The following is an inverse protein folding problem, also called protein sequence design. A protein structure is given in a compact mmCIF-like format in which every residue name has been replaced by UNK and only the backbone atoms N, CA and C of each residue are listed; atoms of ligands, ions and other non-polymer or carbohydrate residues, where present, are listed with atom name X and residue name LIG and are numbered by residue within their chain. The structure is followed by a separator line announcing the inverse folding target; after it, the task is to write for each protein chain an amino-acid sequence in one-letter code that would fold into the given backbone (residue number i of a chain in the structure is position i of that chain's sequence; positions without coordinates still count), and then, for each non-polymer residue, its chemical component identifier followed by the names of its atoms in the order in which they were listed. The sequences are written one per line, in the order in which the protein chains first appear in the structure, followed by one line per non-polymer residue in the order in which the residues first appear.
data_IF_417078582519
#
_entry.id   IF_417078582519
#
_cell.length_a   1.000
_cell.length_b   1.000
_cell.length_c   1.000
_cell.angle_alpha   90.00
_cell.angle_beta   90.00
_cell.angle_gamma   90.00
#
_symmetry.space_group_name_H-M   'P 1'
#
loop_
_entity.id
_entity.type
_entity.pdbx_description
1 polymer ?
#
# COMPACT_ATOMS: atom_id res chain seq x y z
N UNK A 1 7.79 -22.02 2.16
CA UNK A 1 7.86 -20.44 1.80
C UNK A 1 8.15 -20.34 3.18
N UNK A 2 8.64 -18.62 3.32
CA UNK A 2 9.03 -18.13 4.67
C UNK A 2 8.70 -16.41 4.50
N UNK A 3 8.13 -15.63 5.10
CA UNK A 3 7.19 -14.53 5.09
C UNK A 3 7.96 -13.35 6.17
N UNK A 4 8.59 -12.52 5.82
CA UNK A 4 9.39 -11.68 6.49
C UNK A 4 8.32 -10.41 6.97
N UNK A 5 7.91 -10.09 7.75
CA UNK A 5 6.76 -9.15 8.39
C UNK A 5 7.84 -7.93 8.83
N UNK A 6 7.92 -6.50 8.50
CA UNK A 6 8.49 -5.48 8.55
C UNK A 6 7.39 -4.64 8.65
N UNK A 7 7.57 -3.82 10.22
CA UNK A 7 6.59 -3.03 10.92
C UNK A 7 7.42 -2.32 11.90
N UNK A 8 6.89 -0.91 12.40
CA UNK A 8 7.70 -0.59 14.00
C UNK A 8 6.93 -1.18 14.67
N UNK A 9 7.63 -0.79 16.12
CA UNK A 9 7.66 -1.36 17.72
C UNK A 9 6.49 -0.55 17.65
N UNK A 10 6.07 0.07 16.94
CA UNK A 10 4.61 0.41 17.89
C UNK A 10 3.09 -0.24 17.71
N UNK A 11 3.63 -1.35 16.08
CA UNK A 11 2.49 -2.08 15.57
C UNK A 11 2.93 -3.15 15.94
N UNK A 12 3.68 -4.04 16.38
CA UNK A 12 3.80 -4.91 17.58
C UNK A 12 2.34 -5.70 17.36
N UNK A 13 1.65 -5.11 17.93
CA UNK A 13 0.47 -5.94 18.00
C UNK A 13 -0.23 -6.54 16.71
N UNK A 14 -0.09 -5.84 15.55
CA UNK A 14 -0.92 -6.16 14.45
C UNK A 14 -0.12 -6.94 13.30
N UNK A 15 1.42 -7.06 13.58
CA UNK A 15 2.54 -7.92 12.82
C UNK A 15 2.16 -9.56 13.92
N UNK A 16 2.01 -9.74 15.05
CA UNK A 16 1.26 -10.61 16.09
C UNK A 16 0.13 -11.47 15.65
N UNK A 17 -0.84 -10.75 14.82
CA UNK A 17 -1.76 -11.12 14.63
C UNK A 17 -1.45 -11.85 13.27
N UNK A 18 -0.78 -10.71 12.42
CA UNK A 18 -0.65 -11.02 11.04
C UNK A 18 0.38 -12.98 10.99
N UNK A 19 1.25 -12.69 11.91
CA UNK A 19 2.56 -14.19 12.39
C UNK A 19 1.46 -14.85 12.45
N UNK A 20 0.53 -14.93 13.42
CA UNK A 20 -0.82 -16.11 14.05
C UNK A 20 -1.48 -16.56 13.07
N UNK A 21 -2.00 -15.55 12.08
CA UNK A 21 -2.89 -16.17 10.82
C UNK A 21 -1.80 -16.77 10.00
N UNK A 22 -0.98 -16.74 9.36
CA UNK A 22 0.38 -17.16 8.74
C UNK A 22 0.86 -18.72 9.28
N UNK A 23 0.73 -18.64 11.04
CA UNK A 23 1.11 -20.13 11.52
C UNK A 23 -0.24 -21.22 11.35
N UNK A 24 -1.35 -20.16 11.31
CA UNK A 24 -2.49 -20.99 11.42
C UNK A 24 -2.62 -21.77 10.24
N UNK A 25 -1.94 -21.46 8.79
CA UNK A 25 -2.06 -22.08 7.96
C UNK A 25 -0.57 -22.71 7.90
N UNK A 26 -0.12 -22.71 7.90
CA UNK A 26 1.67 -23.47 8.07
C UNK A 26 2.38 -22.78 6.98
N UNK A 27 2.01 -21.10 7.36
CA UNK A 27 3.45 -20.58 6.40
C UNK A 27 4.52 -20.27 7.53
N UNK A 28 5.83 -20.29 7.12
CA UNK A 28 7.20 -20.12 8.05
C UNK A 28 6.93 -18.27 7.74
N UNK A 29 7.40 -17.74 9.15
CA UNK A 29 7.38 -17.10 9.32
C UNK A 29 8.52 -15.70 10.24
N UNK A 30 8.93 -14.73 10.23
CA UNK A 30 9.79 -13.91 10.92
C UNK A 30 9.27 -12.55 11.23
N UNK A 31 9.44 -12.20 12.17
CA UNK A 31 9.10 -10.57 12.42
C UNK A 31 10.29 -10.66 14.06
N UNK A 32 10.98 -9.19 13.95
CA UNK A 32 11.51 -9.12 14.84
C UNK A 32 10.93 -8.00 16.15
N UNK A 33 10.71 -8.59 17.44
CA UNK A 33 10.75 -7.11 18.74
C UNK A 33 11.92 -6.53 19.47
N UNK A 34 13.16 -6.66 18.31
CA UNK A 34 13.87 -6.00 19.36
C UNK A 34 14.10 -3.95 18.98
N UNK A 35 14.10 -3.71 20.42
CA UNK A 35 13.81 -2.25 20.69
C UNK A 35 14.94 -1.68 20.09
N UNK A 36 16.08 -1.53 18.91
CA UNK A 36 16.98 -1.37 18.46
C UNK A 36 16.61 0.74 18.74
N UNK A 37 18.39 0.92 19.30
CA UNK A 37 18.35 2.32 19.64
C UNK A 37 19.23 3.10 18.34
N UNK A 38 19.10 4.18 18.53
CA UNK A 38 19.89 5.09 17.71
C UNK A 38 20.97 4.64 17.49
N UNK A 39 21.78 4.72 16.34
CA UNK A 39 22.94 4.60 16.17
C UNK A 39 23.72 3.01 15.79
N UNK A 40 22.43 1.90 16.30
CA UNK A 40 22.81 0.46 16.14
C UNK A 40 22.40 0.05 14.36
N UNK A 41 23.01 -0.96 13.99
CA UNK A 41 23.43 -1.35 12.92
C UNK A 41 22.36 -2.38 12.74
N UNK A 42 21.52 -2.39 11.51
CA UNK A 42 20.58 -3.90 11.55
C UNK A 42 21.15 -5.39 11.49
N UNK A 43 20.63 -5.96 12.72
CA UNK A 43 21.25 -6.94 13.65
C UNK A 43 21.21 -8.26 12.08
N UNK A 44 22.21 -8.89 12.15
CA UNK A 44 22.65 -9.63 11.36
C UNK A 44 21.80 -11.02 11.48
N UNK A 45 21.07 -11.48 11.98
CA UNK A 45 19.16 -11.68 12.26
C UNK A 45 18.21 -11.41 11.39
N UNK A 46 18.49 -9.81 11.25
CA UNK A 46 17.06 -9.81 10.41
C UNK A 46 17.52 -9.48 8.93
N UNK A 47 19.28 -9.02 8.95
CA UNK A 47 19.36 -9.45 7.15
C UNK A 47 19.14 -10.62 6.86
N UNK A 48 19.77 -12.16 7.53
CA UNK A 48 19.78 -12.80 7.25
C UNK A 48 18.32 -13.60 7.22
N UNK A 49 17.34 -13.22 7.98
CA UNK A 49 15.91 -13.72 8.01
C UNK A 49 15.35 -12.89 6.48
N UNK A 50 15.34 -11.46 6.19
CA UNK A 50 15.16 -10.67 4.82
C UNK A 50 16.26 -11.99 3.87
N UNK A 51 17.06 -12.43 4.20
CA UNK A 51 17.48 -12.91 2.43
C UNK A 51 16.91 -14.50 2.72
N UNK A 52 16.35 -14.94 3.31
CA UNK A 52 15.90 -16.36 3.54
C UNK A 52 14.17 -16.22 3.22
N UNK A 53 13.98 -15.02 3.04
CA UNK A 53 12.68 -15.28 3.15
C UNK A 53 12.20 -14.70 1.22
N UNK A 54 10.79 -15.18 1.07
CA UNK A 54 10.56 -15.49 -0.52
C UNK A 54 9.53 -14.18 -0.33
N UNK A 55 8.85 -14.10 0.65
CA UNK A 55 7.92 -12.68 0.72
C UNK A 55 7.94 -11.70 1.70
N UNK A 56 7.75 -10.34 1.35
CA UNK A 56 8.10 -9.61 2.67
C UNK A 56 6.70 -8.50 2.69
N UNK A 57 6.11 -8.67 3.36
CA UNK A 57 4.88 -7.45 4.26
C UNK A 57 5.77 -6.78 4.79
N UNK A 58 4.87 -6.01 4.68
CA UNK A 58 5.42 -4.74 5.66
C UNK A 58 4.11 -3.73 5.41
N UNK A 59 4.07 -3.28 6.76
CA UNK A 59 3.04 -2.53 7.62
C UNK A 59 3.31 -1.17 7.48
N UNK A 60 2.80 -0.56 6.64
CA UNK A 60 2.49 1.00 6.15
C UNK A 60 1.16 1.58 7.54
N UNK A 61 1.74 2.04 8.12
CA UNK A 61 0.74 2.67 9.50
C UNK A 61 1.47 3.58 8.98
N UNK A 62 0.86 5.00 10.01
CA UNK A 62 1.43 5.92 10.77
C UNK A 62 3.29 5.81 11.35
N UNK A 63 2.71 4.45 12.23
CA UNK A 63 4.27 4.62 13.04
C UNK A 63 5.67 3.63 12.00
N UNK A 64 5.25 3.41 10.37
CA UNK A 64 6.11 2.80 10.02
C UNK A 64 7.10 4.27 9.60
N UNK A 65 6.43 5.39 9.32
CA UNK A 65 6.90 6.84 8.61
C UNK A 65 8.01 7.31 9.77
N UNK A 66 7.83 6.81 10.95
CA UNK A 66 8.40 7.20 12.35
C UNK A 66 9.65 6.19 12.62
N UNK A 67 9.68 4.83 12.13
CA UNK A 67 10.65 4.15 11.85
C UNK A 67 11.96 4.39 11.23
N UNK A 68 12.95 4.17 11.81
CA UNK A 68 14.52 4.28 11.20
C UNK A 68 14.74 2.91 9.89
N UNK A 69 13.64 1.74 10.95
CA UNK A 69 14.27 0.52 10.45
C UNK A 69 13.13 -0.12 9.27
N UNK A 70 12.15 0.45 9.18
CA UNK A 70 11.14 0.00 8.08
C UNK A 70 11.60 0.39 6.47
N UNK A 71 12.01 1.71 6.31
CA UNK A 71 12.65 2.52 5.08
C UNK A 71 13.89 1.16 4.75
N UNK A 72 14.72 0.93 5.72
CA UNK A 72 15.61 0.26 5.39
C UNK A 72 15.66 -1.71 5.35
N UNK A 73 14.87 -1.85 5.82
CA UNK A 73 14.68 -3.22 5.55
C UNK A 73 13.88 -3.40 3.95
N UNK A 74 12.83 -2.19 3.87
CA UNK A 74 12.35 -2.19 2.49
C UNK A 74 13.00 -2.55 1.47
N UNK A 75 14.25 -1.17 1.25
CA UNK A 75 15.35 -0.69 0.95
C UNK A 75 16.14 -2.37 0.41
N UNK A 76 16.07 -3.21 1.83
CA UNK A 76 16.99 -4.84 1.96
C UNK A 76 16.52 -5.41 0.66
N UNK A 77 15.14 -5.53 0.97
CA UNK A 77 14.06 -6.68 0.72
C UNK A 77 13.75 -5.88 -0.82
N UNK A 78 14.14 -4.74 -1.42
CA UNK A 78 13.74 -4.34 -2.75
C UNK A 78 15.19 -4.81 -3.57
N UNK A 79 16.40 -4.65 -2.53
CA UNK A 79 17.61 -4.78 -3.66
C UNK A 79 17.57 -6.10 -4.06
N UNK A 80 17.18 -7.12 -3.40
CA UNK A 80 17.14 -8.74 -3.35
C UNK A 80 15.71 -9.29 -4.26
N UNK A 81 15.20 -8.26 -4.65
CA UNK A 81 13.63 -8.62 -5.73
C UNK A 81 13.05 -9.68 -4.43
N UNK A 82 13.10 -9.43 -3.74
CA UNK A 82 11.74 -9.82 -2.53
C UNK A 82 10.43 -9.51 -2.94
N UNK A 83 9.65 -10.27 -2.84
CA UNK A 83 7.72 -10.17 -3.04
C UNK A 83 7.41 -9.47 -1.75
N UNK A 84 7.81 -7.95 -2.05
CA UNK A 84 7.06 -7.20 -1.08
C UNK A 84 6.07 -6.85 -1.51
N UNK A 85 5.12 -7.12 -0.23
CA UNK A 85 3.52 -6.90 0.08
C UNK A 85 3.24 -5.32 0.77
N UNK A 86 2.75 -4.16 0.76
CA UNK A 86 2.49 -3.57 1.54
C UNK A 86 1.12 -3.92 2.08
N UNK A 87 0.82 -3.75 3.30
CA UNK A 87 -0.38 -3.73 4.05
C UNK A 87 -0.64 -1.89 4.40
N UNK A 88 -1.73 -1.88 4.16
CA UNK A 88 -1.72 -0.19 4.04
C UNK A 88 -3.16 0.17 5.46
N UNK A 89 -2.68 1.16 6.67
CA UNK A 89 -3.91 1.09 7.24
C UNK A 89 -3.61 2.40 8.25
N UNK A 90 -4.68 3.49 7.94
CA UNK A 90 -4.88 4.60 8.69
C UNK A 90 -3.29 5.35 8.28
N UNK A 91 -3.02 5.65 6.61
CA UNK A 91 -2.03 5.97 6.14
C UNK A 91 -2.15 6.89 4.75
N UNK A 92 -2.33 7.86 3.95
CA UNK A 92 -2.94 8.66 2.99
C UNK A 92 -2.15 7.54 2.23
N UNK A 93 -2.87 7.26 1.31
CA UNK A 93 -2.46 6.84 0.35
C UNK A 93 -1.73 6.83 -0.86
N UNK A 94 -1.22 8.23 -1.14
CA UNK A 94 0.05 8.92 -1.62
C UNK A 94 1.20 8.84 -0.59
N UNK A 95 1.04 8.79 1.01
CA UNK A 95 2.04 9.04 1.63
C UNK A 95 2.64 7.37 1.64
N UNK A 96 3.17 7.22 0.70
CA UNK A 96 4.15 5.62 0.83
C UNK A 96 5.43 5.85 0.90
N UNK A 97 6.42 4.90 1.22
CA UNK A 97 7.54 5.40 0.82
C UNK A 97 8.11 4.74 -0.64
N UNK A 98 8.74 5.60 -1.48
CA UNK A 98 9.10 5.64 -2.81
C UNK A 98 9.18 4.13 -3.77
N UNK A 99 10.35 3.32 -2.86
CA UNK A 99 10.46 2.21 -3.36
C UNK A 99 9.18 1.03 -3.66
N UNK A 100 7.39 1.44 -2.84
CA UNK A 100 6.77 0.74 -2.56
C UNK A 100 5.62 2.02 -3.94
N UNK A 101 6.07 2.54 -4.30
CA UNK A 101 5.54 3.28 -5.19
C UNK A 101 4.21 2.36 -5.95
N UNK A 102 5.41 1.37 -7.14
CA UNK A 102 4.62 0.98 -8.17
C UNK A 102 4.30 -0.19 -7.72
N UNK A 103 4.40 -0.99 -6.55
CA UNK A 103 3.63 -2.33 -5.80
C UNK A 103 2.20 -1.96 -5.48
N UNK A 104 1.78 -3.12 -5.82
CA UNK A 104 0.12 -3.19 -5.30
C UNK A 104 0.05 -3.48 -3.85
N UNK A 105 -1.01 -2.95 -3.42
CA UNK A 105 -0.86 -2.68 -1.85
C UNK A 105 -2.16 -2.90 -1.45
N UNK A 106 -2.20 -3.52 -0.83
CA UNK A 106 -3.52 -3.93 0.23
C UNK A 106 -3.79 -3.17 1.63
N UNK A 107 -5.41 -3.07 1.85
CA UNK A 107 -6.41 -2.21 2.98
C UNK A 107 -5.61 -3.44 3.97
N UNK A 108 -4.83 -3.17 5.26
CA UNK A 108 -4.75 -3.80 5.80
C UNK A 108 -6.16 -4.85 6.99
N UNK A 109 -7.44 -4.34 6.61
CA UNK A 109 -8.65 -4.90 7.19
C UNK A 109 -8.90 -6.36 5.84
N UNK A 110 -8.03 -6.22 4.64
CA UNK A 110 -7.86 -7.17 3.90
C UNK A 110 -7.19 -8.01 3.73
N UNK A 111 -6.23 -8.62 4.33
CA UNK A 111 -5.24 -9.20 5.05
C UNK A 111 -5.58 -10.70 4.98
N UNK A 112 -6.82 -11.45 5.05
CA UNK A 112 -7.62 -12.52 4.84
C UNK A 112 -7.35 -12.59 3.22
N UNK A 113 -7.61 -11.91 1.79
CA UNK A 113 -7.18 -11.83 0.57
C UNK A 113 -5.43 -12.27 0.18
N UNK A 114 -4.95 -11.87 0.90
CA UNK A 114 -3.51 -11.70 0.83
C UNK A 114 -3.03 -13.14 1.52
N UNK A 115 -3.49 -12.95 2.86
CA UNK A 115 -3.26 -14.80 3.17
C UNK A 115 -3.78 -15.68 2.45
N UNK A 116 -4.97 -15.65 1.30
CA UNK A 116 -5.46 -16.74 0.45
C UNK A 116 -4.88 -16.67 -0.96
N UNK A 117 -3.97 -15.51 -1.24
CA UNK A 117 -2.90 -15.57 -1.99
C UNK A 117 -2.00 -16.57 -1.90
N UNK A 118 -1.33 -15.96 -0.98
CA UNK A 118 -0.03 -16.94 -0.02
C UNK A 118 -0.42 -18.70 -0.02
N UNK A 119 -1.33 -18.60 0.32
CA UNK A 119 -2.07 -20.32 0.42
C UNK A 119 -1.74 -20.69 -0.88
N UNK A 120 -2.61 -20.05 -1.93
CA UNK A 120 -2.38 -20.52 -3.46
C UNK A 120 -1.06 -20.56 -4.06
N UNK A 121 -0.16 -19.39 -3.60
CA UNK A 121 1.30 -19.75 -4.18
C UNK A 121 1.83 -20.91 -3.46
N UNK A 122 1.65 -21.34 -1.78
CA UNK A 122 1.98 -22.64 -1.23
C UNK A 122 1.43 -23.76 -1.89
N UNK A 123 0.46 -24.19 -2.38
CA UNK A 123 -0.30 -25.45 -3.12
C UNK A 123 -1.38 -25.01 -4.37
N UNK A 124 -0.87 -24.81 -5.47
CA UNK A 124 -1.01 -24.32 -6.24
C UNK A 124 -2.87 -25.21 -7.06
N UNK A 125 -3.00 -26.67 -6.39
CA UNK A 125 -3.84 -27.63 -6.09
C UNK A 125 -5.57 -26.56 -5.39
N UNK A 126 -4.92 -25.95 -4.56
CA UNK A 126 -6.16 -24.93 -3.72
C UNK A 126 -6.48 -23.93 -4.53
N UNK A 127 -6.13 -23.82 -5.11
CA UNK A 127 -6.74 -22.45 -6.42
C UNK A 127 -7.97 -22.79 -7.04
N UNK A 128 -8.39 -23.73 -7.22
CA UNK A 128 -9.45 -24.64 -7.86
C UNK A 128 -10.89 -24.31 -7.34
N UNK A 129 -11.11 -23.66 -6.40
CA UNK A 129 -12.20 -24.42 -5.04
C UNK A 129 -12.63 -22.68 -4.18
N UNK A 130 -11.85 -21.74 -4.73
CA UNK A 130 -11.98 -20.09 -3.86
C UNK A 130 -13.08 -19.42 -5.06
N UNK A 131 -13.87 -19.60 -4.98
CA UNK A 131 -15.25 -18.72 -5.47
C UNK A 131 -15.58 -17.68 -4.82
N UNK A 132 -14.68 -17.03 -3.79
CA UNK A 132 -14.39 -16.09 -3.31
C UNK A 132 -15.97 -14.39 -3.99
N UNK A 133 -17.05 -14.49 -3.39
CA UNK A 133 -17.48 -13.07 -3.83
C UNK A 133 -17.19 -11.75 -2.74
N UNK A 134 -16.94 -10.87 -2.64
CA UNK A 134 -16.48 -10.27 -2.46
C UNK A 134 -17.70 -9.69 -0.86
N UNK A 135 -16.57 -9.40 0.21
CA UNK A 135 -17.51 -8.77 1.09
C UNK A 135 -17.95 -7.57 0.81
N UNK A 136 -19.06 -7.07 0.86
CA UNK A 136 -19.44 -5.99 0.39
C UNK A 136 -18.98 -4.65 1.08
N UNK A 137 -18.11 -4.19 1.13
CA UNK A 137 -17.38 -2.58 2.05
C UNK A 137 -18.66 -1.63 2.02
N UNK A 138 -19.56 -1.69 3.33
CA UNK A 138 -20.04 -0.30 3.24
C UNK A 138 -20.13 0.63 2.35
N UNK A 139 -20.31 0.69 1.42
CA UNK A 139 -20.90 2.02 0.36
C UNK A 139 -21.59 3.22 0.98
N UNK A 140 -20.24 4.13 1.77
CA UNK A 140 -21.21 5.70 2.24
C UNK A 140 -21.07 5.75 1.01
N UNK A 141 -22.47 6.84 1.38
CA UNK A 141 -23.78 7.53 0.45
C UNK A 141 -23.14 8.85 -0.53
N UNK A 142 -21.64 8.75 -0.97
CA UNK A 142 -21.40 9.77 -1.90
C UNK A 142 -21.25 9.78 -3.45
N UNK A 143 -21.61 8.69 -3.64
CA UNK A 143 -21.66 8.55 -5.29
C UNK A 143 -22.26 9.28 -6.34
N UNK A 144 -23.14 10.48 -5.47
CA UNK A 144 -24.24 11.31 -6.31
C UNK A 144 -23.59 12.36 -6.24
N UNK A 145 -22.25 12.53 -6.39
CA UNK A 145 -21.88 13.85 -6.36
C UNK A 145 -20.73 14.58 -7.32
N UNK A 146 -20.72 13.69 -8.58
CA UNK A 146 -20.07 13.89 -9.70
C UNK A 146 -20.52 13.50 -10.70
N UNK A 147 -21.55 14.88 -10.93
CA UNK A 147 -22.26 14.56 -12.64
C UNK A 147 -21.47 14.35 -14.11
N UNK A 148 -19.91 14.85 -13.97
CA UNK A 148 -19.33 14.87 -15.13
C UNK A 148 -17.73 13.32 -14.50
N UNK A 149 -17.73 12.80 -13.48
CA UNK A 149 -16.66 11.85 -13.09
C UNK A 149 -15.71 11.71 -14.34
N UNK A 150 -14.62 11.31 -14.57
CA UNK A 150 -13.38 11.13 -15.29
C UNK A 150 -13.67 9.58 -15.68
N UNK A 151 -13.19 9.41 -16.32
CA UNK A 151 -13.49 7.48 -17.25
C UNK A 151 -11.76 7.48 -17.47
N UNK A 152 -11.43 5.82 -17.26
CA UNK A 152 -10.07 5.75 -18.01
C UNK A 152 -10.29 5.97 -19.53
N UNK A 153 -9.06 6.96 -19.56
CA UNK A 153 -8.76 7.13 -21.11
C UNK A 153 -9.64 8.43 -21.36
N UNK A 154 -10.45 9.18 -20.12
CA UNK A 154 -9.87 10.99 -19.98
C UNK A 154 -8.79 12.01 -19.83
N UNK A 155 -8.63 12.68 -20.71
CA UNK A 155 -8.01 13.95 -20.75
C UNK A 155 -8.34 14.84 -19.39
N UNK A 156 -7.63 14.96 -18.31
CA UNK A 156 -7.98 15.71 -16.85
C UNK A 156 -6.85 16.82 -17.06
N UNK A 157 -6.84 17.53 -16.15
CA UNK A 157 -5.81 18.91 -15.53
C UNK A 157 -5.55 18.73 -14.10
N UNK A 158 -4.65 18.72 -13.55
CA UNK A 158 -4.15 18.85 -11.84
C UNK A 158 -4.51 20.16 -11.58
N UNK A 159 -4.79 20.51 -10.36
CA UNK A 159 -5.02 21.64 -10.26
C UNK A 159 -3.37 22.79 -10.18
N UNK A 160 -3.61 24.22 -9.74
CA UNK A 160 -2.56 24.93 -10.15
C UNK A 160 -2.04 25.41 -9.12
N UNK A 161 -2.46 25.13 -8.01
CA UNK A 161 -2.10 25.28 -6.28
C UNK A 161 -2.19 23.42 -5.95
N UNK A 162 -1.67 23.39 -4.72
CA UNK A 162 -1.71 22.30 -3.57
C UNK A 162 -3.70 22.31 -3.19
N UNK A 163 -3.85 21.38 -3.56
CA UNK A 163 -4.98 21.60 -2.44
C UNK A 163 -4.83 21.70 -0.96
N UNK A 164 -5.74 22.15 -0.49
CA UNK A 164 -5.85 22.71 1.09
C UNK A 164 -6.23 21.27 2.15
N UNK A 165 -6.47 20.61 1.70
CA UNK A 165 -7.26 19.49 2.22
C UNK A 165 -7.29 17.99 1.77
N UNK A 166 -7.12 17.03 2.30
CA UNK A 166 -7.50 15.94 1.91
C UNK A 166 -8.97 15.45 1.63
N UNK A 167 -9.69 15.53 0.77
CA UNK A 167 -11.27 16.32 0.57
C UNK A 167 -11.96 14.85 1.52
N UNK A 168 -11.35 14.06 1.52
CA UNK A 168 -12.09 12.54 2.59
C UNK A 168 -11.10 12.12 3.65
N UNK A 169 -10.99 12.45 4.77
CA UNK A 169 -10.73 11.56 5.81
C UNK A 169 -10.90 10.05 6.14
N UNK A 170 -11.74 9.53 5.26
CA UNK A 170 -12.38 8.06 5.71
C UNK A 170 -11.92 7.80 4.41
N UNK A 171 -11.15 8.28 3.67
CA UNK A 171 -10.70 7.53 2.08
C UNK A 171 -9.31 7.39 2.23
N UNK A 172 -8.45 8.32 3.04
CA UNK A 172 -7.32 7.95 2.92
C UNK A 172 -6.51 9.12 1.76
N UNK A 173 -7.10 9.67 1.16
CA UNK A 173 -6.55 10.17 0.06
C UNK A 173 -5.85 11.76 0.14
N UNK A 174 -4.47 12.23 0.04
CA UNK A 174 -4.05 14.00 0.61
C UNK A 174 -2.73 13.99 -0.67
N UNK A 175 -2.87 15.26 -0.54
CA UNK A 175 -1.64 15.62 -1.07
C UNK A 175 -0.30 15.96 -0.92
N UNK A 176 0.93 14.86 -1.05
CA UNK A 176 2.41 14.68 -0.76
C UNK A 176 2.83 15.86 -1.43
N UNK A 177 4.36 16.51 -1.30
CA UNK A 177 5.24 17.49 -1.92
C UNK A 177 5.25 17.07 -2.93
N UNK A 178 6.04 15.53 -3.12
CA UNK A 178 5.93 14.67 -4.27
C UNK A 178 5.23 15.09 -5.92
N UNK A 179 4.02 15.75 -5.42
CA UNK A 179 2.87 15.98 -6.62
C UNK A 179 3.00 17.08 -7.27
N UNK A 180 3.59 18.11 -6.38
CA UNK A 180 4.20 19.82 -6.45
C UNK A 180 4.76 19.93 -8.10
N UNK A 181 5.61 19.09 -8.72
CA UNK A 181 5.80 19.02 -9.82
C UNK A 181 5.09 19.17 -10.90
N UNK A 182 3.96 18.52 -10.82
CA UNK A 182 2.75 18.03 -12.04
C UNK A 182 1.61 19.36 -11.49
N UNK A 183 1.56 20.03 -10.75
CA UNK A 183 0.43 21.35 -10.50
C UNK A 183 0.38 21.85 -12.16
N UNK A 184 -1.06 22.07 -12.67
CA UNK A 184 -1.12 22.63 -13.94
C UNK A 184 -1.15 22.03 -15.26
N UNK A 185 -0.39 21.05 -15.16
CA UNK A 185 -0.39 19.79 -16.31
C UNK A 185 -1.64 18.86 -16.53
N UNK A 186 -1.67 18.44 -17.45
CA UNK A 186 -2.64 17.65 -18.09
C UNK A 186 -2.35 16.47 -18.35
N UNK A 187 -2.92 15.55 -17.84
CA UNK A 187 -2.47 13.95 -18.35
C UNK A 187 -4.08 13.03 -18.61
N UNK A 188 -4.20 11.84 -18.97
CA UNK A 188 -4.78 10.88 -19.24
C UNK A 188 -4.97 10.17 -18.04
N UNK A 189 -6.08 9.57 -17.56
CA UNK A 189 -6.72 8.91 -16.66
C UNK A 189 -6.15 7.34 -17.15
N UNK A 190 -5.12 7.02 -16.11
CA UNK A 190 -4.92 5.35 -16.26
C UNK A 190 -5.91 4.01 -15.87
N UNK A 191 -6.00 4.82 -14.26
CA UNK A 191 -7.03 3.94 -13.28
C UNK A 191 -7.97 4.81 -12.50
N UNK A 192 -8.90 3.80 -12.10
CA UNK A 192 -9.87 4.19 -11.04
C UNK A 192 -9.72 3.33 -10.09
N UNK A 193 -10.33 3.83 -8.97
CA UNK A 193 -10.75 3.55 -7.64
C UNK A 193 -11.99 3.59 -7.11
N UNK A 194 -12.45 2.38 -6.16
CA UNK A 194 -13.98 2.54 -5.60
C UNK A 194 -13.91 3.89 -4.82
N UNK A 195 -13.00 4.42 -4.66
CA UNK A 195 -13.28 5.76 -3.74
C UNK A 195 -13.22 6.81 -4.26
N UNK A 196 -14.05 7.13 -6.24
CA UNK A 196 -13.34 8.00 -7.19
C UNK A 196 -12.23 9.26 -6.96
N UNK A 197 -10.36 8.11 -6.85
CA UNK A 197 -9.54 8.92 -7.08
C UNK A 197 -9.18 7.90 -8.56
N UNK A 198 -8.01 8.39 -8.65
CA UNK A 198 -7.39 8.31 -10.10
C UNK A 198 -6.01 8.40 -10.35
N UNK A 199 -5.15 7.66 -10.82
CA UNK A 199 -3.76 6.95 -11.44
C UNK A 199 -3.76 8.10 -12.92
N UNK A 200 -2.74 9.19 -12.97
CA UNK A 200 -2.67 9.61 -14.37
C UNK A 200 -1.32 9.35 -14.63
N UNK A 201 -1.18 9.41 -16.52
CA UNK A 201 0.01 8.84 -17.17
C UNK A 201 1.08 10.33 -16.83
N UNK A 202 0.52 11.25 -15.95
CA UNK A 202 1.34 12.68 -16.31
C UNK A 202 2.82 12.77 -15.16
N UNK A 203 2.50 11.46 -14.32
CA UNK A 203 3.47 11.02 -13.33
C UNK A 203 3.78 9.54 -13.39
N UNK A 204 3.52 9.07 -14.06
CA UNK A 204 3.28 7.11 -14.97
C UNK A 204 2.50 6.69 -13.96
N UNK A 205 1.60 7.43 -13.41
CA UNK A 205 0.62 6.40 -12.32
C UNK A 205 1.13 6.21 -11.05
N UNK A 206 2.30 6.95 -10.71
CA UNK A 206 3.01 7.37 -9.51
C UNK A 206 1.86 7.75 -8.27
N UNK A 207 1.06 8.55 -8.14
CA UNK A 207 0.22 8.78 -7.51
C UNK A 207 -1.30 8.89 -7.72
N UNK A 208 -2.00 9.00 -6.62
CA UNK A 208 -3.63 8.58 -6.70
C UNK A 208 -4.06 10.16 -6.54
N UNK A 209 -5.15 10.73 -7.35
CA UNK A 209 -5.53 11.90 -7.57
C UNK A 209 -7.01 11.62 -7.18
N UNK A 210 -7.33 12.33 -6.22
CA UNK A 210 -8.82 12.51 -5.99
C UNK A 210 -9.49 13.33 -7.08
N UNK A 211 -11.20 13.11 -7.61
CA UNK A 211 -11.46 12.90 -8.55
C UNK A 211 -11.98 15.29 -8.26
N UNK A 212 -12.16 15.48 -7.36
CA UNK A 212 -12.80 16.79 -7.29
C UNK A 212 -11.23 17.89 -7.33
N UNK A 213 -10.44 17.31 -7.42
CA UNK A 213 -8.32 17.90 -7.94
C UNK A 213 -8.58 18.00 -9.13
N UNK A 214 -9.33 17.37 -10.17
CA UNK A 214 -9.80 16.92 -11.83
C UNK A 214 -10.40 17.69 -12.12
N UNK A 215 -9.61 18.79 -13.23
CA UNK A 215 -10.70 19.73 -14.09
C UNK A 215 -10.47 18.84 -15.92
N UNK A 216 -11.72 18.80 -15.87
CA UNK A 216 -11.75 18.07 -17.48
C UNK A 216 -11.34 19.18 -18.31
N UNK A 217 -10.64 18.46 -19.38
CA UNK A 217 -9.85 19.01 -20.63
C UNK A 217 -11.00 19.38 -21.83
N UNK A 218 -11.67 20.34 -22.13
CA UNK A 218 -12.45 20.47 -23.23
C UNK A 218 -11.73 20.54 -24.49
#
# INVERSE_FOLDING_TARGET
MKVFISHSHKDMWIAQQIAGSLKAEGIDYFFDDSDMKLGDAIDARVKDAIKTSTHFIVLMTPGAWDSKWVPAEIAMADLIDLKIIPLVHYVDKNKIFELLINRTRYDLNSFGRVLNMLKSEMNPEVAQQNDFEPEPRETTKEKDKFLNAPSVGSAVRLPTRPPSEAIRASENIGWVPGMNPYLGKAGEVLEIDEDNSAKLDVDGGKYWYAFEWLESVN
#
